data_IF_024250423130
#
_entry.id   IF_024250423130
#
_cell.length_a   1.000
_cell.length_b   1.000
_cell.length_c   1.000
_cell.angle_alpha   90.00
_cell.angle_beta   90.00
_cell.angle_gamma   90.00
#
_symmetry.space_group_name_H-M   'P 1'
#
loop_
_entity.id
_entity.type
_entity.pdbx_description
1 polymer ?
#
# COMPACT_ATOMS: atom_id res chain seq x y z
N UNK A 1 -15.83 -14.50 -2.78
CA UNK A 1 -15.02 -14.61 -1.65
C UNK A 1 -13.70 -13.99 -1.34
N UNK A 2 -12.79 -13.70 -2.42
CA UNK A 2 -11.51 -13.10 -1.96
C UNK A 2 -11.90 -11.66 -1.25
N UNK A 3 -12.33 -11.09 -2.17
CA UNK A 3 -13.07 -9.32 -1.79
C UNK A 3 -13.45 -9.57 0.02
N UNK A 4 -14.04 -10.89 0.73
CA UNK A 4 -14.49 -10.61 2.14
C UNK A 4 -13.16 -10.38 3.26
N UNK A 5 -12.40 -11.61 2.10
CA UNK A 5 -10.98 -11.41 3.16
C UNK A 5 -10.00 -10.28 3.46
N UNK A 6 -9.89 -9.72 2.08
CA UNK A 6 -9.34 -8.22 1.54
C UNK A 6 -9.82 -7.69 2.45
N UNK A 7 -10.84 -7.09 2.76
CA UNK A 7 -11.61 -6.06 3.70
C UNK A 7 -11.44 -6.49 5.11
N UNK A 8 -11.46 -7.71 5.64
CA UNK A 8 -11.11 -8.15 7.10
C UNK A 8 -9.56 -7.68 7.01
N UNK A 9 -8.81 -8.51 6.10
CA UNK A 9 -6.86 -7.96 6.60
C UNK A 9 -7.26 -6.51 6.43
N UNK A 10 -8.06 -5.54 6.02
CA UNK A 10 -7.63 -4.48 5.79
C UNK A 10 -8.51 -4.03 7.76
N UNK A 11 -9.38 -4.17 7.32
CA UNK A 11 -9.91 -3.89 8.93
C UNK A 11 -9.03 -4.09 10.20
N UNK A 12 -8.78 -5.48 10.23
CA UNK A 12 -7.52 -5.57 11.43
C UNK A 12 -6.14 -4.68 11.03
N UNK A 13 -5.98 -4.98 10.09
CA UNK A 13 -5.09 -3.60 9.67
C UNK A 13 -4.99 -2.38 10.56
N UNK A 14 -6.31 -1.98 10.20
CA UNK A 14 -6.68 -0.05 10.46
C UNK A 14 -6.73 -0.44 12.46
N UNK A 15 -7.35 -1.44 12.65
CA UNK A 15 -7.32 -1.46 14.23
C UNK A 15 -6.54 -2.07 14.82
N UNK A 16 -5.33 -2.78 14.03
CA UNK A 16 -3.86 -2.65 14.62
C UNK A 16 -3.44 -1.63 15.04
N UNK A 17 -3.34 -0.31 14.09
CA UNK A 17 -2.65 0.85 13.53
C UNK A 17 -3.27 1.82 14.73
N UNK A 18 -4.69 1.91 15.34
CA UNK A 18 -5.30 2.45 15.91
C UNK A 18 -4.98 2.33 17.24
N UNK A 19 -4.63 0.78 17.38
CA UNK A 19 -4.62 0.13 18.83
C UNK A 19 -2.88 0.55 19.30
N UNK A 20 -2.03 0.56 18.27
CA UNK A 20 -0.58 0.97 18.74
C UNK A 20 -0.89 2.04 18.66
N UNK A 21 -1.42 3.04 18.18
CA UNK A 21 -1.32 4.57 18.32
C UNK A 21 -1.94 4.87 19.85
N UNK A 22 -3.01 4.13 20.19
CA UNK A 22 -3.69 4.72 21.61
C UNK A 22 -3.11 4.18 22.67
N UNK A 23 -2.16 2.76 22.22
CA UNK A 23 -1.51 2.74 23.72
C UNK A 23 -0.12 3.08 23.17
N UNK A 24 0.67 3.56 22.63
CA UNK A 24 1.94 3.99 22.23
C UNK A 24 1.73 6.18 22.25
N UNK A 25 1.34 6.49 23.33
CA UNK A 25 1.06 7.82 23.42
C UNK A 25 2.22 8.80 23.40
N UNK A 26 3.70 7.67 23.64
CA UNK A 26 4.74 8.58 24.11
C UNK A 26 5.58 8.73 22.21
N UNK A 27 5.81 9.98 22.61
CA UNK A 27 6.03 10.32 21.04
C UNK A 27 7.68 9.91 20.56
N UNK A 28 7.60 8.96 19.70
CA UNK A 28 8.68 8.16 18.46
C UNK A 28 9.45 9.58 17.69
N UNK A 29 10.78 9.58 18.24
CA UNK A 29 12.07 10.78 17.14
C UNK A 29 12.41 9.47 16.34
N UNK A 30 12.16 10.12 14.70
CA UNK A 30 12.47 9.28 13.90
C UNK A 30 13.70 10.12 13.70
N UNK A 31 14.92 9.29 13.42
CA UNK A 31 16.20 9.41 12.60
C UNK A 31 16.52 9.44 11.72
N UNK A 32 16.71 10.26 10.71
CA UNK A 32 16.99 10.12 9.64
C UNK A 32 18.63 10.25 9.68
N UNK A 33 19.17 9.22 9.18
CA UNK A 33 20.67 9.41 8.92
C UNK A 33 21.41 10.27 9.94
N UNK A 34 21.57 11.42 10.31
CA UNK A 34 21.40 12.48 10.88
C UNK A 34 20.92 13.41 11.45
N UNK A 35 19.71 13.80 11.21
CA UNK A 35 18.64 14.28 11.33
C UNK A 35 17.34 13.81 12.34
N UNK A 36 17.30 14.68 13.34
CA UNK A 36 16.56 13.91 14.57
C UNK A 36 14.69 14.46 13.94
N UNK A 37 14.41 13.71 13.75
CA UNK A 37 12.90 14.60 13.63
C UNK A 37 11.90 15.18 14.66
N UNK A 38 11.04 15.77 14.80
CA UNK A 38 10.58 16.37 15.99
C UNK A 38 9.64 15.01 16.44
N UNK A 39 9.42 15.01 17.55
CA UNK A 39 8.85 13.96 18.22
C UNK A 39 7.49 13.83 17.37
N UNK A 40 6.87 12.62 16.82
CA UNK A 40 5.68 12.28 16.31
C UNK A 40 5.03 11.04 16.86
N UNK A 41 3.67 11.55 16.92
CA UNK A 41 2.79 10.21 17.39
C UNK A 41 2.69 9.24 16.68
N UNK A 42 3.22 7.47 17.46
CA UNK A 42 3.37 6.83 16.70
C UNK A 42 2.33 6.24 15.61
N UNK A 43 1.12 6.72 15.58
CA UNK A 43 -0.30 6.54 14.76
C UNK A 43 -0.36 7.23 13.99
N UNK A 44 0.62 8.33 13.91
CA UNK A 44 0.86 9.44 12.42
C UNK A 44 1.77 9.15 11.54
N UNK A 45 2.92 8.14 12.59
CA UNK A 45 4.29 7.42 11.41
C UNK A 45 3.50 6.80 10.73
N UNK A 46 2.54 5.81 11.57
CA UNK A 46 1.62 4.16 10.79
C UNK A 46 0.89 4.76 10.10
N UNK A 47 0.15 6.10 9.82
CA UNK A 47 -0.55 6.30 8.91
C UNK A 47 0.05 6.63 7.80
N UNK A 48 0.75 7.73 7.99
CA UNK A 48 1.82 8.02 6.83
C UNK A 48 2.42 7.47 6.11
N UNK A 49 2.90 6.24 6.57
CA UNK A 49 3.95 4.49 6.02
C UNK A 49 2.77 3.84 5.47
N UNK A 50 1.24 4.08 5.77
CA UNK A 50 0.51 3.21 5.40
C UNK A 50 0.01 3.89 3.88
N UNK A 51 -0.06 5.49 4.14
CA UNK A 51 -0.54 6.09 2.57
C UNK A 51 0.55 5.60 1.43
N UNK A 52 1.51 6.69 1.91
CA UNK A 52 2.35 6.46 1.12
C UNK A 52 2.75 5.18 0.39
N UNK A 53 2.78 3.82 1.36
CA UNK A 53 3.11 2.77 0.44
C UNK A 53 1.79 2.46 -0.70
N UNK A 54 0.12 2.64 -0.09
CA UNK A 54 -0.63 2.39 -1.09
C UNK A 54 -0.56 3.65 -2.00
N UNK A 55 -0.03 4.81 -2.09
CA UNK A 55 -0.20 5.51 -3.20
C UNK A 55 1.31 5.28 -4.16
N UNK A 56 2.38 4.61 -3.48
CA UNK A 56 3.46 4.41 -4.36
C UNK A 56 2.91 2.42 -4.97
N UNK A 57 2.32 1.94 -4.22
CA UNK A 57 1.65 0.37 -4.96
C UNK A 57 0.74 1.25 -6.21
N UNK A 58 -0.21 1.86 -6.11
CA UNK A 58 -0.92 2.35 -6.70
C UNK A 58 -0.35 3.26 -7.99
N UNK A 59 0.71 3.69 -7.87
CA UNK A 59 1.68 4.03 -9.15
C UNK A 59 2.20 2.80 -9.75
N UNK A 60 3.06 1.98 -8.85
CA UNK A 60 3.83 1.26 -9.54
C UNK A 60 2.84 -0.14 -10.31
N UNK A 61 2.02 -0.22 -9.78
CA UNK A 61 1.16 -1.53 -10.51
C UNK A 61 0.98 -1.50 -11.79
N UNK A 62 0.47 -0.19 -12.21
CA UNK A 62 0.32 0.09 -13.57
C UNK A 62 1.38 -0.16 -14.55
N UNK A 63 2.99 0.23 -14.01
CA UNK A 63 4.16 -0.01 -15.16
C UNK A 63 4.15 -1.54 -15.02
N UNK A 64 3.55 -2.32 -14.35
CA UNK A 64 3.66 -3.93 -14.22
C UNK A 64 2.61 -4.30 -15.12
N UNK A 65 1.84 -3.94 -15.37
CA UNK A 65 0.46 -4.58 -16.26
C UNK A 65 0.19 -4.15 -17.56
N UNK A 66 1.43 -3.19 -17.87
CA UNK A 66 1.38 -2.78 -19.17
C UNK A 66 1.95 -3.84 -20.45
N UNK A 67 2.27 -5.24 -19.54
CA UNK A 67 2.54 -6.06 -20.88
C UNK A 67 1.83 -7.18 -20.80
N UNK A 68 0.39 -6.93 -21.40
CA UNK A 68 -0.41 -8.07 -22.05
C UNK A 68 -1.10 -7.17 -23.13
N UNK A 69 0.51 -7.55 -23.84
CA UNK A 69 -0.44 -7.19 -25.66
C UNK A 69 -1.41 -8.88 -25.98
N UNK A 70 -2.47 -8.47 -26.26
CA UNK A 70 -3.67 -9.54 -26.35
C UNK A 70 -3.23 -9.64 -27.84
N UNK A 71 -2.77 -11.12 -27.99
CA UNK A 71 -2.63 -11.60 -29.62
C UNK A 71 -3.64 -11.05 -30.41
N UNK A 72 -3.07 -10.44 -31.53
CA UNK A 72 -3.92 -10.29 -32.47
C UNK A 72 -4.85 -11.24 -33.24
N UNK A 73 -6.12 -11.16 -33.60
CA UNK A 73 -6.62 -11.84 -34.22
C UNK A 73 -6.47 -12.10 -35.61
N UNK A 74 -4.76 -12.01 -35.88
CA UNK A 74 -4.70 -11.95 -37.79
C UNK A 74 -4.60 -13.18 -38.18
N UNK A 75 -4.91 -14.37 -37.55
CA UNK A 75 -5.11 -15.46 -38.48
C UNK A 75 -5.65 -16.24 -38.50
N UNK A 76 -6.69 -15.67 -39.10
CA UNK A 76 -8.40 -15.98 -39.51
C UNK A 76 -8.80 -15.43 -40.91
N UNK A 77 -7.32 -15.15 -41.96
CA UNK A 77 -7.57 -14.69 -43.20
C UNK A 77 -6.62 -16.19 -44.29
N UNK A 78 -6.68 -16.88 -43.18
CA UNK A 78 -6.22 -18.28 -43.56
C UNK A 78 -6.78 -19.40 -44.42
N UNK A 79 -8.14 -19.10 -43.65
CA UNK A 79 -9.53 -20.01 -44.65
C UNK A 79 -10.07 -19.43 -45.27
N UNK A 80 -9.31 -19.01 -46.30
CA UNK A 80 -10.02 -19.47 -47.66
C UNK A 80 -9.77 -20.46 -48.11
#
# INVERSE_FOLDING_TARGET
MAKVFVSLILAAWVCGIALLAAQNGSPVSLYFFNLQSIQIPVGIALAFCAAAGMVGMAIVLPLFQSRRVSPSLRDREDFE
#
